data_IF_834703309670
#
_entry.id   IF_834703309670
#
_cell.length_a   1.000
_cell.length_b   1.000
_cell.length_c   1.000
_cell.angle_alpha   90.00
_cell.angle_beta   90.00
_cell.angle_gamma   90.00
#
_symmetry.space_group_name_H-M   'P 1'
#
loop_
_entity.id
_entity.type
_entity.pdbx_description
1 polymer ?
#
# COMPACT_ATOMS: atom_id res chain seq x y z
N UNK A 1 13.56 15.07 -53.27
CA UNK A 1 14.63 14.74 -51.97
C UNK A 1 13.53 13.76 -51.38
N UNK A 2 13.83 12.51 -51.07
CA UNK A 2 13.55 11.64 -50.77
C UNK A 2 13.51 11.70 -48.99
N UNK A 3 12.69 11.63 -47.88
CA UNK A 3 12.64 11.51 -46.74
C UNK A 3 13.88 10.22 -46.07
N UNK A 4 14.62 10.66 -45.07
CA UNK A 4 15.31 9.40 -44.93
C UNK A 4 14.54 8.65 -44.30
N UNK A 5 15.01 7.66 -44.43
CA UNK A 5 14.66 6.16 -44.36
C UNK A 5 14.62 5.97 -43.01
N UNK A 6 13.88 5.94 -41.84
CA UNK A 6 13.86 5.58 -40.54
C UNK A 6 14.41 4.34 -40.28
N UNK A 7 15.41 3.98 -39.92
CA UNK A 7 16.35 2.34 -39.45
C UNK A 7 15.06 2.46 -38.40
N UNK A 8 14.49 1.17 -38.53
CA UNK A 8 13.47 0.45 -37.25
C UNK A 8 14.83 0.52 -36.37
N UNK A 9 14.44 0.93 -35.01
CA UNK A 9 15.83 0.66 -34.21
C UNK A 9 16.25 -1.17 -34.08
N UNK A 10 17.43 -1.39 -34.00
CA UNK A 10 17.52 -3.03 -34.28
C UNK A 10 17.28 -4.11 -32.86
N UNK A 11 17.41 -5.33 -32.77
CA UNK A 11 16.71 -6.17 -31.74
C UNK A 11 17.70 -5.74 -30.53
N UNK A 12 18.85 -4.57 -30.42
CA UNK A 12 18.91 -4.06 -28.93
C UNK A 12 18.36 -3.17 -28.62
N UNK A 13 16.81 -3.21 -27.92
CA UNK A 13 16.60 -2.40 -27.03
C UNK A 13 17.19 -2.73 -25.87
N UNK A 14 18.16 -2.38 -25.24
CA UNK A 14 18.95 -2.69 -24.15
C UNK A 14 18.23 -2.54 -22.96
N UNK A 15 17.09 -3.53 -22.74
CA UNK A 15 16.68 -4.28 -21.88
C UNK A 15 17.36 -4.43 -20.67
N UNK A 16 17.43 -2.87 -19.71
CA UNK A 16 17.85 -2.99 -18.25
C UNK A 16 17.23 -4.40 -17.86
N UNK A 17 18.10 -5.07 -17.06
CA UNK A 17 18.21 -6.13 -16.02
C UNK A 17 18.30 -5.67 -15.08
N UNK A 18 16.77 -5.69 -14.01
CA UNK A 18 16.85 -5.31 -12.53
C UNK A 18 17.81 -5.87 -12.22
N UNK A 19 18.43 -5.11 -11.23
CA UNK A 19 19.78 -5.28 -10.31
C UNK A 19 19.70 -6.81 -9.57
N UNK A 20 20.83 -8.20 -9.41
CA UNK A 20 19.89 -8.97 -8.54
C UNK A 20 19.65 -8.48 -6.82
N UNK A 21 20.32 -7.71 -6.42
CA UNK A 21 20.02 -7.54 -4.99
C UNK A 21 18.31 -6.56 -4.76
N UNK A 22 18.13 -5.41 -5.46
CA UNK A 22 16.90 -5.79 -5.71
C UNK A 22 16.11 -6.47 -6.06
N UNK A 23 16.08 -7.85 -6.89
CA UNK A 23 15.47 -8.59 -7.22
C UNK A 23 14.80 -9.36 -6.25
N UNK A 24 16.39 -9.71 -5.47
CA UNK A 24 16.41 -9.99 -4.11
C UNK A 24 14.94 -9.80 -3.03
N UNK A 25 14.99 -8.31 -3.05
CA UNK A 25 14.14 -7.55 -2.09
C UNK A 25 12.49 -7.54 -2.79
N UNK A 26 12.62 -7.70 -3.98
CA UNK A 26 10.99 -7.71 -4.68
C UNK A 26 10.89 -9.13 -4.32
N UNK A 27 11.37 -10.53 -4.44
CA UNK A 27 11.17 -11.79 -4.27
C UNK A 27 10.44 -12.09 -2.71
N UNK A 28 11.24 -11.37 -2.01
CA UNK A 28 11.19 -11.14 -0.26
C UNK A 28 9.77 -10.32 -0.12
N UNK A 29 9.92 -9.48 -0.68
CA UNK A 29 8.39 -8.49 -0.56
C UNK A 29 7.37 -8.83 -1.57
N UNK A 30 6.96 -10.03 -2.69
CA UNK A 30 6.28 -10.57 -2.88
C UNK A 30 5.52 -11.60 -1.62
N UNK A 31 6.26 -12.57 -1.42
CA UNK A 31 5.81 -13.40 -0.36
C UNK A 31 5.38 -12.97 0.70
N UNK A 32 6.05 -11.65 1.37
CA UNK A 32 5.30 -11.16 2.37
C UNK A 32 4.21 -10.73 2.36
N UNK A 33 3.90 -10.28 1.30
CA UNK A 33 2.41 -9.47 0.96
C UNK A 33 1.39 -10.41 0.59
N UNK A 34 1.94 -11.39 0.21
CA UNK A 34 0.80 -12.76 0.38
C UNK A 34 0.50 -13.61 0.96
N UNK A 35 1.73 -13.35 2.26
CA UNK A 35 1.38 -14.10 3.35
C UNK A 35 0.47 -13.29 4.43
N UNK A 36 0.99 -11.93 4.75
CA UNK A 36 0.05 -10.90 5.21
C UNK A 36 -1.42 -11.27 4.18
N UNK A 37 -1.69 -10.79 3.32
CA UNK A 37 -2.82 -11.57 2.49
C UNK A 37 -3.73 -12.40 3.10
N UNK A 38 -3.10 -13.88 2.97
CA UNK A 38 -3.62 -15.04 3.18
C UNK A 38 -4.00 -14.97 4.66
N UNK A 39 -3.38 -14.82 5.37
CA UNK A 39 -3.14 -14.61 7.13
C UNK A 39 -4.67 -13.44 7.36
N UNK A 40 -4.75 -12.32 6.77
CA UNK A 40 -5.77 -11.52 7.03
C UNK A 40 -7.19 -12.50 6.35
N UNK A 41 -7.56 -12.87 5.12
CA UNK A 41 -8.27 -13.12 4.77
C UNK A 41 -8.45 -14.58 5.44
N UNK A 42 -7.66 -15.56 6.05
CA UNK A 42 -8.25 -16.58 6.87
C UNK A 42 -8.76 -16.15 8.45
N UNK A 43 -8.03 -15.01 8.77
CA UNK A 43 -8.38 -14.86 10.40
C UNK A 43 -9.78 -13.40 10.22
N UNK A 44 -10.88 -13.88 10.58
CA UNK A 44 -11.78 -13.04 10.45
C UNK A 44 -12.16 -12.14 12.07
N UNK A 45 -12.24 -13.37 12.49
CA UNK A 45 -13.05 -12.10 14.29
C UNK A 45 -11.99 -12.19 15.69
N UNK A 46 -11.46 -10.90 15.78
CA UNK A 46 -11.05 -11.17 17.41
C UNK A 46 -11.30 -12.33 18.31
N UNK A 47 -9.96 -13.31 18.41
CA UNK A 47 -10.45 -14.39 20.15
C UNK A 47 -11.44 -13.40 20.66
N UNK A 48 -12.08 -14.24 21.79
CA UNK A 48 -12.90 -13.70 22.60
C UNK A 48 -12.11 -13.59 23.88
N UNK A 49 -12.22 -11.83 24.38
CA UNK A 49 -11.22 -10.94 25.47
C UNK A 49 -9.89 -10.76 25.17
N UNK A 50 -9.94 -10.79 23.69
CA UNK A 50 -8.69 -10.50 22.96
C UNK A 50 -8.78 -8.62 23.08
N UNK A 51 -7.85 -7.93 22.91
CA UNK A 51 -7.64 -6.64 23.15
C UNK A 51 -9.10 -5.79 21.95
N UNK A 52 -8.54 -5.90 20.47
CA UNK A 52 -9.65 -5.49 19.71
C UNK A 52 -11.32 -6.35 19.91
N UNK A 53 -11.40 -7.84 20.43
CA UNK A 53 -12.81 -7.88 20.95
C UNK A 53 -13.48 -6.70 21.90
N UNK A 54 -12.37 -6.61 23.14
CA UNK A 54 -12.35 -5.49 24.00
C UNK A 54 -13.45 -4.03 23.59
N UNK A 55 -12.29 -3.68 22.62
CA UNK A 55 -12.44 -2.24 21.79
C UNK A 55 -13.79 -2.29 20.46
N UNK A 56 -14.08 -3.76 20.10
CA UNK A 56 -15.05 -3.69 19.63
C UNK A 56 -16.61 -3.42 20.58
N UNK A 57 -16.40 -4.16 21.65
CA UNK A 57 -17.43 -3.91 22.83
C UNK A 57 -17.74 -2.87 23.32
N UNK A 58 -16.91 -1.65 23.22
CA UNK A 58 -17.08 -0.33 23.78
C UNK A 58 -18.33 0.26 22.35
N UNK A 59 -17.35 -0.20 20.97
CA UNK A 59 -18.51 0.42 19.90
C UNK A 59 -18.33 -0.65 19.12
N UNK A 60 -19.45 -1.20 19.66
CA UNK A 60 -19.71 -2.17 18.94
C UNK A 60 -20.82 -2.37 17.80
N UNK A 61 -21.11 -1.16 16.96
CA UNK A 61 -22.26 -0.79 16.34
C UNK A 61 -21.32 -0.90 14.61
N UNK A 62 -19.93 -0.26 14.86
CA UNK A 62 -18.92 -0.65 13.47
C UNK A 62 -17.47 -0.52 14.22
N UNK A 63 -17.18 -2.25 13.85
CA UNK A 63 -16.10 -3.14 14.73
C UNK A 63 -15.11 -1.81 14.02
N UNK A 64 -13.74 -2.03 15.31
CA UNK A 64 -12.20 -1.74 14.84
C UNK A 64 -11.51 -2.89 14.26
N UNK A 65 -11.98 -3.95 14.82
CA UNK A 65 -11.15 -5.03 13.92
C UNK A 65 -11.35 -5.23 12.56
N UNK A 66 -12.70 -4.80 12.18
CA UNK A 66 -13.22 -5.22 11.35
C UNK A 66 -12.95 -3.97 9.99
N UNK A 67 -12.58 -2.82 10.67
CA UNK A 67 -12.11 -1.43 9.72
C UNK A 67 -10.27 -1.84 9.27
N UNK A 68 -10.17 -1.83 10.37
CA UNK A 68 -8.76 -2.26 10.68
C UNK A 68 -8.27 -3.21 9.46
N UNK A 69 -8.66 -4.64 9.55
CA UNK A 69 -8.94 -5.58 8.93
C UNK A 69 -9.06 -5.32 7.04
N UNK A 70 -10.23 -4.50 7.06
CA UNK A 70 -10.31 -4.02 5.54
C UNK A 70 -8.88 -2.82 4.82
N UNK A 71 -8.65 -2.05 5.91
CA UNK A 71 -7.16 -1.36 5.28
C UNK A 71 -6.78 -2.46 4.99
N UNK A 72 -5.86 -3.65 5.88
CA UNK A 72 -5.02 -4.30 5.99
C UNK A 72 -5.00 -5.00 4.54
N UNK A 73 -6.61 -5.62 4.18
CA UNK A 73 -6.80 -6.51 2.98
C UNK A 73 -6.49 -5.75 2.14
N UNK A 74 -7.05 -4.16 1.92
CA UNK A 74 -7.16 -2.92 0.87
C UNK A 74 -5.82 -2.94 0.56
N UNK A 75 -4.77 -3.00 1.35
CA UNK A 75 -3.35 -2.44 1.44
C UNK A 75 -2.16 -3.96 0.38
N UNK A 76 -2.59 -5.32 0.81
CA UNK A 76 -2.68 -6.35 0.72
C UNK A 76 -2.69 -6.36 -0.97
N UNK A 77 -4.10 -6.33 -1.25
CA UNK A 77 -4.61 -5.96 -2.55
C UNK A 77 -3.84 -5.32 -3.61
N UNK A 78 -3.67 -4.25 -3.44
CA UNK A 78 -2.66 -3.57 -4.25
C UNK A 78 -1.17 -3.96 -4.08
N UNK A 79 -0.80 -4.67 -3.32
CA UNK A 79 0.57 -4.95 -2.98
C UNK A 79 0.46 -6.16 -4.00
N UNK A 80 -0.41 -6.96 -3.71
CA UNK A 80 -0.79 -8.33 -4.65
C UNK A 80 -0.87 -8.16 -6.28
N UNK A 81 -1.24 -7.04 -7.06
CA UNK A 81 -1.54 -6.71 -7.91
C UNK A 81 0.06 -6.44 -8.52
N UNK A 82 0.91 -5.78 -7.79
CA UNK A 82 1.94 -5.44 -7.78
C UNK A 82 2.98 -6.67 -7.85
N UNK A 83 2.83 -7.40 -7.18
CA UNK A 83 3.95 -9.10 -6.47
C UNK A 83 3.52 -9.99 -8.08
N UNK A 84 1.78 -10.02 -8.30
CA UNK A 84 1.62 -10.67 -9.74
C UNK A 84 1.89 -10.21 -10.56
N UNK A 85 2.16 -8.91 -10.72
CA UNK A 85 2.84 -8.26 -12.38
C UNK A 85 4.59 -9.10 -12.58
N UNK A 86 5.25 -8.68 -10.58
CA UNK A 86 6.98 -8.74 -10.50
C UNK A 86 7.27 -10.19 -10.68
N UNK A 87 6.36 -11.11 -10.23
CA UNK A 87 6.37 -12.74 -9.32
C UNK A 87 5.39 -13.32 -9.48
N UNK A 88 4.60 -13.85 -10.81
CA UNK A 88 3.65 -14.04 -11.25
C UNK A 88 3.62 -15.43 -10.49
N UNK A 89 2.70 -16.12 -10.25
CA UNK A 89 2.71 -17.92 -10.15
C UNK A 89 2.39 -18.54 -11.33
N UNK A 90 2.88 -17.92 -12.45
CA UNK A 90 2.81 -18.88 -13.75
C UNK A 90 3.40 -18.03 -14.72
N UNK A 91 4.57 -18.68 -15.68
CA UNK A 91 5.57 -18.27 -16.13
C UNK A 91 4.85 -18.16 -18.29
N UNK A 92 4.55 -17.09 -18.79
CA UNK A 92 4.42 -17.47 -19.90
C UNK A 92 5.53 -17.58 -20.72
N UNK A 93 5.99 -18.75 -21.37
CA UNK A 93 7.05 -18.80 -22.34
C UNK A 93 7.35 -17.79 -23.17
N UNK A 94 8.65 -17.11 -23.13
CA UNK A 94 8.68 -15.79 -24.14
C UNK A 94 8.19 -14.67 -23.94
N UNK A 95 7.45 -14.45 -22.80
CA UNK A 95 6.76 -13.46 -22.38
C UNK A 95 7.44 -12.64 -21.37
N UNK A 96 8.04 -11.27 -21.86
CA UNK A 96 8.81 -10.21 -21.30
C UNK A 96 7.79 -9.40 -20.42
N UNK A 97 8.14 -9.42 -19.18
CA UNK A 97 7.94 -8.82 -18.38
C UNK A 97 8.24 -7.29 -18.35
N UNK A 98 7.04 -6.26 -18.45
CA UNK A 98 7.55 -4.58 -18.71
C UNK A 98 7.41 -4.17 -17.46
N UNK A 99 8.77 -3.96 -16.46
CA UNK A 99 8.33 -2.63 -15.37
C UNK A 99 7.93 -1.87 -15.72
N UNK A 100 6.89 -1.48 -15.35
CA UNK A 100 6.32 -0.02 -15.38
C UNK A 100 6.35 0.99 -14.05
N UNK A 101 7.14 1.59 -13.85
CA UNK A 101 7.33 2.42 -12.86
C UNK A 101 6.62 3.00 -11.98
N UNK A 102 5.66 4.17 -12.72
CA UNK A 102 4.99 4.87 -12.46
C UNK A 102 3.79 4.36 -11.78
N UNK A 103 2.70 3.54 -12.95
CA UNK A 103 1.94 2.60 -12.24
C UNK A 103 2.12 1.44 -10.64
N UNK A 104 3.68 1.19 -10.82
CA UNK A 104 3.95 0.50 -9.49
C UNK A 104 4.21 1.03 -8.51
N UNK A 105 4.82 2.41 -8.16
CA UNK A 105 4.90 3.61 -7.46
C UNK A 105 3.42 3.54 -6.98
N UNK A 106 2.67 3.80 -7.62
CA UNK A 106 0.98 4.14 -7.47
C UNK A 106 0.43 3.00 -6.45
N UNK A 107 0.72 1.94 -7.30
CA UNK A 107 0.45 0.69 -6.44
C UNK A 107 0.84 0.95 -4.97
N UNK A 108 2.33 0.89 -4.78
CA UNK A 108 3.17 1.04 -3.55
C UNK A 108 2.67 2.08 -2.66
N UNK A 109 2.48 3.09 -3.18
CA UNK A 109 1.69 4.53 -2.50
C UNK A 109 0.25 3.90 -1.68
N UNK A 110 -0.24 3.47 -2.51
CA UNK A 110 -1.97 3.15 -2.24
C UNK A 110 -1.94 1.67 -1.15
N UNK A 111 -1.13 0.71 -1.26
CA UNK A 111 -0.40 0.04 -0.31
C UNK A 111 0.01 0.38 1.34
N UNK A 112 0.53 1.71 1.01
CA UNK A 112 1.52 2.22 2.19
C UNK A 112 0.67 2.95 2.88
N UNK A 113 -0.26 3.54 2.60
CA UNK A 113 -1.45 4.52 2.83
C UNK A 113 -2.51 3.61 3.40
N UNK A 114 -2.98 2.82 2.94
CA UNK A 114 -3.82 1.83 3.16
C UNK A 114 -3.20 1.33 4.75
N UNK A 115 -2.13 0.57 4.59
CA UNK A 115 -1.50 0.32 5.86
C UNK A 115 -1.19 1.71 6.89
N UNK A 116 -0.95 2.43 6.52
CA UNK A 116 -0.62 3.47 7.70
C UNK A 116 -1.94 3.62 8.59
N UNK A 117 -3.02 3.86 7.72
CA UNK A 117 -4.46 4.03 8.24
C UNK A 117 -4.51 2.63 9.23
N UNK A 118 -4.44 1.65 9.05
CA UNK A 118 -4.59 0.45 10.32
C UNK A 118 -4.08 0.73 11.19
N UNK A 119 -2.46 1.07 10.93
CA UNK A 119 -1.51 1.02 12.29
C UNK A 119 -1.93 2.25 12.87
N UNK A 120 -2.22 3.92 12.00
CA UNK A 120 -2.50 4.83 13.11
C UNK A 120 -3.67 4.22 14.24
N UNK A 121 -4.67 3.91 13.79
CA UNK A 121 -5.93 2.96 14.39
C UNK A 121 -5.12 2.03 15.84
N UNK A 122 -4.63 1.07 15.28
CA UNK A 122 -3.96 -0.67 15.73
C UNK A 122 -2.68 0.14 16.79
N UNK A 123 -2.08 1.34 16.61
CA UNK A 123 -0.77 2.08 17.76
C UNK A 123 -1.63 2.10 18.75
N UNK A 124 -2.25 0.98 19.71
CA UNK A 124 -3.01 1.90 21.09
C UNK A 124 -2.12 1.83 22.26
N UNK A 125 -2.58 3.65 22.39
CA UNK A 125 -2.00 3.81 24.16
C UNK A 125 -3.25 3.21 24.72
N UNK A 126 -4.40 3.41 24.71
CA UNK A 126 -5.26 2.61 25.21
C UNK A 126 -6.52 1.97 24.88
N UNK A 127 -7.61 1.11 24.96
CA UNK A 127 -8.97 1.34 24.35
C UNK A 127 -9.80 2.44 23.89
N UNK A 128 -9.88 3.53 25.15
CA UNK A 128 -10.70 4.90 24.64
C UNK A 128 -9.88 5.43 23.32
N UNK A 129 -8.95 6.22 23.28
CA UNK A 129 -8.21 6.26 22.57
C UNK A 129 -8.27 5.65 21.10
N UNK A 130 -8.09 4.04 20.64
CA UNK A 130 -8.58 3.53 19.83
C UNK A 130 -9.64 3.69 19.59
N UNK A 131 -10.92 3.90 20.11
CA UNK A 131 -12.25 4.36 19.94
C UNK A 131 -12.30 5.24 19.16
N UNK A 132 -11.48 6.66 19.63
CA UNK A 132 -11.58 7.89 19.67
C UNK A 132 -11.04 7.87 18.24
N UNK A 133 -10.05 7.36 17.70
CA UNK A 133 -9.46 7.87 16.65
C UNK A 133 -10.11 6.67 16.05
N UNK A 134 -10.69 5.91 15.63
CA UNK A 134 -11.70 5.24 14.97
C UNK A 134 -13.20 5.72 14.68
N UNK A 135 -13.57 6.23 15.47
CA UNK A 135 -15.19 7.07 15.15
C UNK A 135 -14.64 8.82 14.47
N UNK A 136 -13.37 9.31 14.56
CA UNK A 136 -12.99 10.50 13.91
C UNK A 136 -12.74 9.83 12.34
N UNK A 137 -12.27 8.61 11.88
CA UNK A 137 -12.22 8.01 11.04
C UNK A 137 -13.37 7.62 10.40
N UNK A 138 -14.30 7.28 10.86
CA UNK A 138 -15.42 7.19 10.38
C UNK A 138 -16.14 8.34 10.14
N UNK A 139 -16.32 9.53 10.69
CA UNK A 139 -16.87 10.61 10.16
C UNK A 139 -16.24 11.21 9.40
N UNK A 140 -14.78 10.95 9.05
CA UNK A 140 -14.07 11.20 7.68
C UNK A 140 -14.59 11.01 6.91
N UNK A 141 -14.41 9.54 6.29
CA UNK A 141 -14.82 8.84 5.67
C UNK A 141 -16.32 9.06 4.96
N UNK A 142 -17.37 9.04 6.02
CA UNK A 142 -18.99 9.19 5.59
C UNK A 142 -18.92 11.10 5.17
N UNK A 143 -18.15 11.77 5.09
CA UNK A 143 -18.01 12.73 4.77
C UNK A 143 -17.14 12.46 3.18
N UNK A 144 -15.55 11.96 2.94
CA UNK A 144 -16.02 12.02 1.92
C UNK A 144 -17.11 10.90 0.75
N UNK A 145 -17.90 9.93 1.65
CA UNK A 145 -18.69 9.14 0.71
C UNK A 145 -19.90 10.50 0.40
N UNK A 146 -20.35 11.15 1.24
CA UNK A 146 -21.14 12.28 1.01
C UNK A 146 -20.73 13.34 0.04
N UNK A 147 -19.77 13.52 -0.47
CA UNK A 147 -18.82 14.18 -1.11
C UNK A 147 -19.02 13.61 -2.68
N UNK A 148 -19.00 12.66 -2.51
CA UNK A 148 -18.85 11.89 -3.75
C UNK A 148 -20.17 11.91 -4.14
N UNK A 149 -21.10 11.12 -3.75
CA UNK A 149 -22.34 11.22 -3.81
C UNK A 149 -22.86 12.46 -4.48
N UNK A 150 -22.60 13.67 -3.53
CA UNK A 150 -23.05 14.80 -4.51
C UNK A 150 -22.64 15.26 -5.73
N UNK A 151 -21.38 14.92 -5.91
CA UNK A 151 -20.41 15.45 -6.83
C UNK A 151 -21.15 14.94 -7.98
N UNK A 152 -21.56 13.48 -7.87
CA UNK A 152 -22.42 12.29 -8.77
C UNK A 152 -24.10 13.28 -9.04
N UNK A 153 -24.71 13.57 -8.13
CA UNK A 153 -25.49 14.24 -8.21
C UNK A 153 -26.73 13.20 -7.37
N UNK A 154 -26.38 12.50 -6.64
CA UNK A 154 -27.19 11.55 -5.99
C UNK A 154 -27.37 11.78 -5.04
N UNK A 155 -28.72 11.54 -4.45
CA UNK A 155 -29.12 11.36 -3.23
C UNK A 155 -28.22 11.13 -1.27
N UNK A 156 -28.06 12.06 -0.98
CA UNK A 156 -26.76 11.67 0.47
C UNK A 156 -27.52 11.26 1.17
N UNK A 157 -29.01 11.83 1.63
CA UNK A 157 -29.97 11.16 2.92
C UNK A 157 -29.40 9.96 4.03
N UNK A 158 -29.37 8.83 3.26
CA UNK A 158 -28.53 7.49 4.00
C UNK A 158 -27.54 7.61 4.80
N UNK A 159 -26.83 8.33 3.74
CA UNK A 159 -25.03 8.54 4.39
C UNK A 159 -25.23 9.68 5.75
N UNK A 160 -25.81 11.00 5.11
CA UNK A 160 -26.50 11.85 6.45
C UNK A 160 -27.36 11.75 7.96
N UNK A 161 -27.67 10.27 7.83
CA UNK A 161 -28.24 9.88 8.33
C UNK A 161 -26.99 8.71 9.28
N UNK A 162 -26.17 7.83 9.10
CA UNK A 162 -25.21 7.54 9.15
C UNK A 162 -24.25 8.70 10.12
N UNK A 163 -23.92 9.99 9.50
CA UNK A 163 -23.43 10.72 10.06
C UNK A 163 -23.87 11.34 11.86
N UNK A 164 -24.99 11.71 11.64
CA UNK A 164 -25.79 12.06 12.47
C UNK A 164 -25.95 10.69 13.79
N UNK A 165 -25.93 9.65 13.54
CA UNK A 165 -26.20 8.21 14.14
C UNK A 165 -24.97 8.30 14.77
N UNK A 166 -23.69 8.31 14.27
CA UNK A 166 -22.18 8.22 14.50
C UNK A 166 -21.95 9.37 15.84
N UNK A 167 -22.30 10.51 15.51
CA UNK A 167 -22.49 11.32 16.38
C UNK A 167 -22.99 11.11 17.31
N UNK A 168 -24.20 10.67 17.68
CA UNK A 168 -25.20 10.69 18.68
C UNK A 168 -24.73 9.41 19.86
N UNK A 169 -24.11 8.33 19.02
CA UNK A 169 -23.70 7.01 19.42
C UNK A 169 -22.49 7.50 20.26
N UNK A 170 -21.96 8.09 19.60
CA UNK A 170 -20.33 8.95 20.29
C UNK A 170 -20.44 9.71 21.48
N UNK A 171 -22.06 10.15 21.41
CA UNK A 171 -21.88 10.75 22.40
C UNK A 171 -22.39 10.03 23.57
N UNK A 172 -23.10 8.92 23.67
CA UNK A 172 -23.45 8.00 24.72
C UNK A 172 -22.09 7.00 25.42
N UNK A 173 -20.95 7.11 24.77
CA UNK A 173 -19.96 7.33 25.00
C UNK A 173 -19.34 7.33 26.53
N UNK A 174 -18.71 6.37 27.30
CA UNK A 174 -18.18 6.61 28.87
C UNK A 174 -17.61 8.07 28.68
N UNK A 175 -16.38 8.29 28.22
CA UNK A 175 -15.73 8.97 27.75
C UNK A 175 -15.86 9.91 26.71
N UNK A 176 -15.31 11.18 26.46
CA UNK A 176 -15.39 12.17 25.76
C UNK A 176 -14.88 12.11 24.25
N UNK A 177 -15.43 11.55 23.42
CA UNK A 177 -15.15 11.56 21.32
C UNK A 177 -15.19 12.76 21.09
N UNK A 178 -14.76 12.84 19.72
CA UNK A 178 -14.21 14.15 19.09
C UNK A 178 -14.44 13.70 17.54
N UNK A 179 -15.69 13.63 17.23
CA UNK A 179 -16.01 12.98 15.96
C UNK A 179 -15.80 13.62 14.78
N UNK A 180 -15.76 14.93 14.85
CA UNK A 180 -15.37 16.32 13.84
C UNK A 180 -14.29 16.47 14.07
N UNK A 181 -13.14 15.75 15.00
CA UNK A 181 -11.84 16.22 14.86
C UNK A 181 -11.41 15.72 13.58
N UNK A 182 -10.31 16.45 12.71
CA UNK A 182 -9.91 15.76 11.26
C UNK A 182 -8.94 14.91 11.94
N UNK A 183 -9.14 13.73 11.14
CA UNK A 183 -8.15 13.22 11.09
C UNK A 183 -6.12 13.20 10.96
N UNK A 184 -5.05 12.68 10.79
CA UNK A 184 -3.94 13.39 10.83
C UNK A 184 -3.69 13.00 8.97
N UNK A 185 -2.89 13.82 8.16
CA UNK A 185 -2.94 13.93 7.16
C UNK A 185 -2.17 12.66 6.69
N UNK A 186 -2.30 12.41 5.05
CA UNK A 186 -1.85 11.01 4.69
C UNK A 186 -0.34 10.88 4.97
N UNK A 187 0.48 11.98 4.65
CA UNK A 187 1.81 12.29 4.82
C UNK A 187 2.57 11.82 6.58
N UNK A 188 1.34 12.83 7.47
CA UNK A 188 1.70 12.40 9.15
C UNK A 188 1.61 10.59 9.02
N UNK A 189 0.48 9.91 8.42
CA UNK A 189 0.10 8.56 8.90
C UNK A 189 1.23 7.67 8.20
N UNK A 190 1.92 8.21 6.83
CA UNK A 190 2.84 7.35 6.67
C UNK A 190 4.55 7.66 7.66
N UNK A 191 4.01 8.88 7.87
CA UNK A 191 5.63 9.37 9.17
C UNK A 191 5.41 8.58 10.06
N UNK A 192 4.02 8.09 10.92
CA UNK A 192 3.82 7.94 12.05
C UNK A 192 4.00 6.00 12.08
N UNK A 193 3.93 5.36 10.61
CA UNK A 193 3.67 3.99 10.05
C UNK A 193 5.56 4.00 9.91
N UNK A 194 6.10 5.07 9.77
CA UNK A 194 7.83 4.24 9.65
C UNK A 194 8.32 4.42 10.71
N UNK A 195 7.74 5.65 12.28
CA UNK A 195 8.50 4.91 13.52
C UNK A 195 7.86 3.95 14.24
N UNK A 196 6.38 3.42 13.75
CA UNK A 196 6.33 2.23 14.07
C UNK A 196 7.16 0.97 13.45
N UNK A 197 8.04 0.83 12.60
CA UNK A 197 8.74 0.23 11.97
C UNK A 197 10.50 -0.08 12.37
N UNK A 198 10.68 1.55 12.91
CA UNK A 198 11.82 1.48 13.65
C UNK A 198 12.60 2.22 11.98
N UNK A 199 11.66 2.81 10.60
CA UNK A 199 12.61 3.45 9.43
C UNK A 199 11.81 4.40 10.02
N UNK A 200 13.04 5.60 8.92
CA UNK A 200 13.27 7.10 9.01
C UNK A 200 12.08 7.81 8.70
N UNK A 201 10.77 8.62 9.55
CA UNK A 201 10.07 9.15 9.00
C UNK A 201 10.07 9.92 7.46
N UNK A 202 11.12 10.87 7.63
CA UNK A 202 11.88 11.71 6.58
C UNK A 202 11.36 11.12 5.00
N UNK A 203 12.09 10.19 5.03
CA UNK A 203 12.70 8.83 3.91
C UNK A 203 10.91 8.42 3.66
N UNK A 204 10.13 8.06 4.28
CA UNK A 204 9.11 7.39 4.06
C UNK A 204 7.98 8.69 3.51
N UNK A 205 8.52 9.72 3.84
CA UNK A 205 7.55 10.61 3.28
C UNK A 205 7.84 11.19 2.18
N UNK A 206 9.09 11.13 1.51
CA UNK A 206 9.86 11.51 0.62
C UNK A 206 9.48 10.43 -0.44
N UNK A 207 9.67 9.25 -0.13
CA UNK A 207 9.41 8.24 -1.27
C UNK A 207 7.44 8.31 -1.67
N UNK A 208 6.34 8.44 -0.57
CA UNK A 208 5.46 8.41 -0.76
C UNK A 208 5.26 9.82 -1.44
N UNK A 209 5.74 11.08 -1.87
CA UNK A 209 5.53 12.07 -2.47
C UNK A 209 6.29 11.94 -3.52
N UNK A 210 7.20 10.95 -3.71
CA UNK A 210 8.09 10.56 -5.19
C UNK A 210 6.84 9.82 -5.92
N UNK A 211 6.20 8.79 -5.49
CA UNK A 211 5.23 8.18 -5.76
C UNK A 211 3.91 8.59 -6.36
N UNK A 212 3.37 10.14 -5.83
CA UNK A 212 2.47 10.97 -6.45
C UNK A 212 3.19 11.68 -7.47
N UNK A 213 4.42 12.15 -7.19
CA UNK A 213 5.04 13.06 -8.40
C UNK A 213 4.75 12.14 -10.03
N UNK A 214 5.42 10.72 -9.42
CA UNK A 214 5.35 9.83 -10.89
C UNK A 214 4.34 9.44 -11.41
N UNK A 215 3.05 9.64 -10.58
CA UNK A 215 1.78 8.73 -10.81
C UNK A 215 1.09 9.86 -11.39
N UNK A 216 1.15 11.14 -11.51
CA UNK A 216 0.42 12.44 -11.37
C UNK A 216 1.08 12.97 -12.84
N UNK A 217 2.59 12.83 -13.17
CA UNK A 217 3.77 13.34 -14.12
C UNK A 217 4.37 14.57 -13.98
N UNK A 218 4.58 14.84 -12.51
CA UNK A 218 5.18 16.05 -12.02
C UNK A 218 6.40 16.17 -12.55
N UNK A 219 6.80 17.24 -12.90
CA UNK A 219 8.21 17.36 -13.71
C UNK A 219 9.35 16.38 -12.73
N UNK A 220 9.68 17.38 -12.03
CA UNK A 220 10.39 16.81 -10.76
C UNK A 220 10.62 15.76 -10.49
N UNK A 221 9.81 14.56 -10.46
CA UNK A 221 9.39 12.84 -10.76
C UNK A 221 10.35 13.11 -11.64
N UNK A 222 10.41 13.22 -12.79
CA UNK A 222 10.51 12.62 -14.39
C UNK A 222 12.45 13.42 -14.31
N UNK A 223 13.04 13.75 -13.06
CA UNK A 223 14.60 14.68 -12.89
C UNK A 223 14.90 13.83 -12.26
N UNK A 224 14.32 13.38 -10.88
CA UNK A 224 14.80 12.57 -9.76
C UNK A 224 14.60 10.90 -9.95
N UNK A 225 13.58 10.61 -10.75
CA UNK A 225 13.45 9.45 -10.68
C UNK A 225 13.67 8.33 -12.19
N UNK A 226 14.59 9.24 -13.23
CA UNK A 226 14.98 8.54 -13.85
C UNK A 226 16.19 9.69 -14.34
N UNK A 227 17.11 8.45 -15.04
CA UNK A 227 18.54 9.02 -15.60
C UNK A 227 18.10 9.37 -16.65
N UNK A 228 18.80 11.25 -17.61
CA UNK A 228 18.18 11.13 -18.17
C UNK A 228 19.76 11.62 -19.25
N UNK A 229 19.73 10.99 -20.14
CA UNK A 229 20.85 10.68 -21.20
C UNK A 229 20.82 11.63 -21.87
N UNK A 230 21.77 12.40 -22.57
CA UNK A 230 21.34 13.67 -23.60
C UNK A 230 21.45 12.52 -24.78
N UNK A 231 21.14 13.15 -25.53
CA UNK A 231 21.05 12.04 -27.30
C UNK A 231 21.75 12.70 -28.71
N UNK A 232 20.77 14.00 -28.27
CA UNK A 232 20.72 14.77 -29.37
C UNK A 232 20.47 16.10 -29.27
N UNK A 233 21.33 17.40 -29.31
CA UNK A 233 20.31 18.95 -29.60
C UNK A 233 19.56 19.24 -30.39
N UNK A 234 18.25 19.70 -30.69
CA UNK A 234 17.72 20.36 -31.20
C UNK A 234 16.82 21.52 -31.56
N UNK A 235 17.73 22.38 -30.42
CA UNK A 235 17.60 23.75 -30.37
C UNK A 235 19.04 24.34 -29.26
N UNK A 236 19.47 25.46 -29.65
CA UNK A 236 20.70 25.47 -28.48
C UNK A 236 19.94 25.78 -27.16
N UNK A 237 21.01 25.10 -26.29
CA UNK A 237 20.75 24.30 -24.69
C UNK A 237 19.58 23.41 -24.54
N UNK A 238 18.97 22.85 -25.61
CA UNK A 238 17.95 21.77 -25.54
C UNK A 238 18.45 20.24 -26.12
N UNK A 239 17.76 19.44 -25.16
CA UNK A 239 18.48 17.93 -26.00
C UNK A 239 17.28 17.34 -25.84
N UNK A 240 17.24 16.05 -26.93
CA UNK A 240 16.28 15.13 -26.63
C UNK A 240 17.47 14.00 -25.63
N UNK A 241 16.48 13.43 -25.03
CA UNK A 241 16.76 12.67 -24.21
C UNK A 241 16.34 11.34 -23.94
N UNK A 242 17.13 10.10 -23.51
CA UNK A 242 16.73 8.82 -23.26
C UNK A 242 16.42 8.71 -21.55
N UNK A 243 15.28 8.18 -21.54
CA UNK A 243 14.95 8.21 -19.91
C UNK A 243 15.14 6.69 -19.65
N UNK A 244 16.11 6.59 -18.68
CA UNK A 244 16.61 5.39 -17.97
C UNK A 244 15.50 5.21 -16.42
N UNK A 245 14.49 4.57 -16.10
CA UNK A 245 14.22 4.81 -14.87
C UNK A 245 15.04 4.15 -13.58
N UNK A 246 15.27 4.39 -12.71
CA UNK A 246 15.91 4.27 -11.71
C UNK A 246 14.84 3.36 -10.60
N UNK A 247 15.23 1.97 -10.79
CA UNK A 247 14.78 0.94 -10.00
C UNK A 247 14.20 0.72 -8.35
N UNK A 248 15.99 1.80 -7.98
CA UNK A 248 15.16 2.06 -6.51
C UNK A 248 14.11 2.79 -5.76
N UNK A 249 13.37 3.94 -6.69
CA UNK A 249 12.41 4.32 -6.35
C UNK A 249 11.43 3.13 -5.73
N UNK A 250 10.94 1.98 -6.76
CA UNK A 250 10.41 1.47 -7.01
C UNK A 250 10.29 0.43 -5.61
N UNK A 251 11.62 -0.48 -5.74
CA UNK A 251 12.08 -1.26 -4.72
C UNK A 251 12.00 -0.86 -3.36
N UNK A 252 12.04 1.01 -3.08
CA UNK A 252 12.36 0.80 -1.53
C UNK A 252 10.79 1.66 -0.99
N UNK A 253 10.38 1.97 -2.24
CA UNK A 253 8.59 2.35 -2.09
C UNK A 253 7.63 0.80 -1.44
N UNK A 254 8.18 0.26 -2.27
CA UNK A 254 7.08 -0.97 -2.17
C UNK A 254 8.08 -1.36 -1.00
N UNK A 255 9.21 -1.44 -0.67
CA UNK A 255 9.88 -2.50 0.31
C UNK A 255 9.00 -0.97 1.83
N UNK A 256 9.14 -0.14 1.74
CA UNK A 256 8.20 0.80 2.83
C UNK A 256 6.50 0.42 3.14
N UNK A 257 6.24 -0.07 2.00
CA UNK A 257 4.75 -0.26 1.67
C UNK A 257 4.08 -1.80 2.46
N UNK A 258 5.49 -1.95 2.23
CA UNK A 258 5.50 -3.97 2.54
C UNK A 258 5.81 -4.22 3.99
N UNK A 259 6.63 -2.93 4.25
CA UNK A 259 7.22 -3.11 6.17
C UNK A 259 5.59 -2.63 6.54
N UNK A 260 4.96 -2.00 6.17
CA UNK A 260 4.20 -1.47 6.90
C UNK A 260 2.70 -2.43 6.96
N UNK A 261 2.41 -2.44 5.71
CA UNK A 261 1.50 -4.08 5.86
C UNK A 261 1.94 -5.04 7.01
N UNK A 262 3.56 -6.00 6.79
CA UNK A 262 3.73 -6.74 7.57
C UNK A 262 3.34 -6.69 9.24
N UNK A 263 3.75 -4.96 9.48
CA UNK A 263 4.04 -4.78 10.61
C UNK A 263 2.22 -4.53 11.12
N UNK A 264 1.42 -3.84 10.09
CA UNK A 264 0.12 -3.92 10.46
C UNK A 264 -0.75 -4.82 11.14
N UNK A 265 -0.48 -6.01 9.77
CA UNK A 265 -0.61 -7.89 10.17
C UNK A 265 -0.43 -7.96 11.50
N UNK A 266 0.78 -7.80 11.70
CA UNK A 266 1.26 -8.78 13.11
C UNK A 266 0.34 -8.04 14.17
N UNK A 267 0.26 -6.56 14.00
CA UNK A 267 -0.25 -5.57 15.20
C UNK A 267 -1.58 -6.15 15.65
N UNK A 268 -2.09 -6.20 14.43
CA UNK A 268 -3.68 -6.99 14.29
C UNK A 268 -3.70 -8.50 14.29
N UNK A 269 -2.87 -9.07 14.07
CA UNK A 269 -3.17 -10.61 14.57
C UNK A 269 -2.98 -10.64 16.15
N UNK A 270 -1.66 -9.80 16.96
CA UNK A 270 -1.86 -9.81 18.37
C UNK A 270 -2.82 -9.11 19.02
N UNK A 271 -3.46 -7.74 18.85
CA UNK A 271 -4.84 -7.56 19.57
C UNK A 271 -5.90 -8.33 18.99
N UNK A 272 -6.00 -9.10 18.17
CA UNK A 272 -7.27 -10.04 18.31
C UNK A 272 -7.01 -11.45 18.40
N UNK A 273 -5.82 -11.64 19.31
CA UNK A 273 -5.11 -12.39 20.09
C UNK A 273 -5.05 -13.67 19.62
N UNK A 274 -4.61 -13.61 18.21
CA UNK A 274 -3.89 -14.69 17.17
C UNK A 274 -2.25 -14.57 17.25
N UNK A 275 -1.79 -16.07 17.01
CA UNK A 275 -0.12 -15.92 17.20
C UNK A 275 0.28 -15.18 15.71
N UNK A 276 1.29 -14.25 15.74
CA UNK A 276 1.56 -13.63 14.85
C UNK A 276 2.55 -14.68 14.06
N UNK A 277 2.62 -15.58 14.41
CA UNK A 277 3.65 -16.60 13.75
C UNK A 277 2.52 -17.45 12.54
N UNK A 278 1.55 -17.08 12.41
CA UNK A 278 0.72 -17.59 11.31
C UNK A 278 1.37 -17.01 9.84
N UNK A 279 1.89 -15.67 9.60
CA UNK A 279 2.67 -15.28 8.44
C UNK A 279 3.52 -16.42 8.22
N UNK A 280 4.57 -16.77 8.88
CA UNK A 280 5.34 -17.51 8.56
C UNK A 280 4.72 -19.16 8.31
N UNK A 281 3.75 -19.48 9.14
CA UNK A 281 3.41 -20.90 8.53
C UNK A 281 2.95 -20.86 7.65
N UNK A 282 2.32 -19.71 6.83
CA UNK A 282 1.66 -20.36 5.07
C UNK A 282 2.62 -19.84 4.37
N UNK A 283 4.42 -19.96 4.64
CA UNK A 283 5.21 -19.52 3.60
C UNK A 283 5.21 -21.08 2.52
N UNK A 284 5.33 -22.33 2.94
CA UNK A 284 5.48 -23.26 2.56
C UNK A 284 4.02 -23.10 1.54
N UNK A 285 2.96 -23.02 1.68
CA UNK A 285 1.96 -22.84 0.88
C UNK A 285 2.24 -22.17 -0.59
N UNK A 286 2.48 -20.70 -0.24
CA UNK A 286 3.24 -19.96 -0.93
C UNK A 286 4.42 -20.28 -1.80
N UNK A 287 5.27 -21.00 -1.35
CA UNK A 287 6.37 -21.77 -2.17
C UNK A 287 5.78 -22.73 -3.20
N UNK A 288 5.06 -23.05 -2.28
CA UNK A 288 4.27 -24.63 -3.23
C UNK A 288 3.92 -24.00 -4.95
N UNK A 289 2.54 -22.73 -4.68
CA UNK A 289 2.38 -22.17 -5.80
C UNK A 289 3.51 -21.51 -6.66
N UNK A 290 4.89 -21.47 -6.35
CA UNK A 290 5.14 -20.41 -6.94
C UNK A 290 6.13 -21.18 -8.10
N UNK A 291 6.48 -20.43 -9.34
CA UNK A 291 7.14 -21.19 -10.60
C UNK A 291 8.62 -21.89 -10.13
N UNK A 292 8.32 -23.30 -10.08
CA UNK A 292 9.77 -24.14 -9.91
C UNK A 292 10.83 -23.91 -11.25
N UNK A 293 12.03 -23.77 -10.82
CA UNK A 293 12.84 -23.62 -12.18
C UNK A 293 13.37 -25.40 -11.96
N UNK A 294 13.57 -25.46 -13.22
CA UNK A 294 13.92 -26.90 -13.55
C UNK A 294 14.72 -27.88 -12.99
N UNK A 295 15.58 -26.85 -11.91
CA UNK A 295 16.32 -27.58 -11.00
C UNK A 295 15.50 -28.22 -10.02
N UNK A 296 14.58 -27.37 -9.09
CA UNK A 296 13.84 -27.76 -8.07
C UNK A 296 12.59 -28.95 -8.35
N UNK A 297 12.82 -29.70 -9.50
CA UNK A 297 11.51 -30.59 -9.52
C UNK A 297 12.45 -32.39 -9.55
N UNK A 298 13.82 -31.71 -9.22
CA UNK A 298 14.96 -33.26 -9.49
C UNK A 298 14.88 -33.55 -8.34
N UNK A 299 14.93 -33.01 -6.48
CA UNK A 299 15.29 -33.31 -5.31
C UNK A 299 14.27 -33.89 -4.30
#
# INVERSE_FOLDING_TARGET
MTPPSGHAPGPDESILQLPPDQSQVWTRNAYLVRACELVLTRTVDPVPNSALDRVDAIYHWEKVSGWTRSYLLSAAENLSLWADLVAPYEFVPGAVNRVRTRPYLLLARSGLEAAAHALWILDLTSFEECVQRHVRLMHHDFKMHKKALVARKSDPSRIEQRITDLISRAADLTFETTPARKPPGYEDLVRGAAESTGSDPNEWAYLWNAASGAGHGQNWFGLEGFDLVPTAEYEPGHFRTTSIPDPIYITDTVDAAVRALLRGTMRWLKLCGHDEKMIGAVGPEIFDKMPKTSDDQGS
#
